data_IF_015665546813
#
_entry.id   IF_015665546813
#
_cell.length_a   1.000
_cell.length_b   1.000
_cell.length_c   1.000
_cell.angle_alpha   90.00
_cell.angle_beta   90.00
_cell.angle_gamma   90.00
#
_symmetry.space_group_name_H-M   'P 1'
#
loop_
_entity.id
_entity.type
_entity.pdbx_description
1 polymer ?
#
# COMPACT_ATOMS: atom_id res chain seq x y z
N UNK A 1 -18.29 82.98 -27.61
CA UNK A 1 -17.06 82.29 -27.17
C UNK A 1 -15.58 82.60 -28.25
N UNK A 2 -14.25 82.94 -27.92
CA UNK A 2 -13.37 83.87 -28.38
C UNK A 2 -12.83 82.35 -29.09
N UNK A 3 -12.78 81.71 -30.16
CA UNK A 3 -11.69 80.85 -30.82
C UNK A 3 -10.88 80.17 -29.62
N UNK A 4 -10.35 81.67 -29.05
CA UNK A 4 -9.10 80.94 -27.83
C UNK A 4 -9.52 80.08 -27.00
N UNK A 5 -10.64 80.06 -26.90
CA UNK A 5 -11.87 79.35 -25.11
C UNK A 5 -11.85 78.24 -25.89
N UNK A 6 -12.50 77.90 -27.03
CA UNK A 6 -12.80 76.24 -27.84
C UNK A 6 -11.47 75.76 -27.69
N UNK A 7 -10.01 76.30 -28.32
CA UNK A 7 -8.78 75.64 -28.23
C UNK A 7 -8.53 75.45 -27.15
N UNK A 8 -8.48 75.81 -25.58
CA UNK A 8 -8.80 76.00 -24.66
C UNK A 8 -9.02 74.76 -24.26
N UNK A 9 -10.37 74.60 -24.18
CA UNK A 9 -11.94 73.51 -23.42
C UNK A 9 -11.53 72.57 -24.43
N UNK A 10 -11.13 71.94 -25.69
CA UNK A 10 -10.54 70.89 -26.38
C UNK A 10 -9.03 70.60 -26.41
N UNK A 11 -7.98 71.27 -25.55
CA UNK A 11 -7.06 71.22 -24.98
C UNK A 11 -7.34 70.72 -23.61
N UNK A 12 -7.98 71.25 -22.75
CA UNK A 12 -8.30 70.50 -21.28
C UNK A 12 -9.34 69.33 -21.54
N UNK A 13 -10.25 68.80 -22.29
CA UNK A 13 -10.37 67.70 -22.82
C UNK A 13 -9.60 66.58 -23.17
N UNK A 14 -8.86 66.95 -23.72
CA UNK A 14 -7.61 65.79 -24.37
C UNK A 14 -6.63 65.60 -23.32
N UNK A 15 -6.08 67.21 -22.73
CA UNK A 15 -5.68 66.85 -21.09
C UNK A 15 -6.12 65.84 -20.02
N UNK A 16 -7.59 65.94 -19.74
CA UNK A 16 -8.55 65.18 -19.08
C UNK A 16 -8.74 64.01 -19.42
N UNK A 17 -8.51 63.61 -20.49
CA UNK A 17 -8.78 62.53 -20.81
C UNK A 17 -7.18 61.42 -20.74
N UNK A 18 -6.17 62.30 -21.41
CA UNK A 18 -5.04 61.51 -21.11
C UNK A 18 -4.48 61.85 -19.21
N UNK A 19 -5.06 62.34 -18.93
CA UNK A 19 -5.01 62.26 -17.22
C UNK A 19 -5.45 61.01 -16.45
N UNK A 20 -6.90 61.29 -16.85
CA UNK A 20 -7.69 59.58 -16.51
C UNK A 20 -7.10 58.57 -17.11
N UNK A 21 -6.33 58.66 -18.49
CA UNK A 21 -5.59 57.66 -18.59
C UNK A 21 -4.14 56.89 -18.13
N UNK A 22 -3.69 58.62 -17.76
CA UNK A 22 -2.18 58.73 -16.48
C UNK A 22 -2.76 58.10 -15.29
N UNK A 23 -3.69 58.54 -15.24
CA UNK A 23 -3.98 57.76 -13.32
C UNK A 23 -4.66 56.34 -13.34
N UNK A 24 -5.03 55.77 -14.52
CA UNK A 24 -4.88 54.34 -14.71
C UNK A 24 -4.17 53.40 -14.90
N UNK A 25 -2.84 53.80 -15.65
CA UNK A 25 -2.17 53.69 -15.25
C UNK A 25 -0.78 53.60 -14.51
N UNK A 26 -0.75 54.85 -13.00
CA UNK A 26 -0.41 54.88 -12.27
C UNK A 26 -0.83 53.93 -11.18
N UNK A 27 -1.86 54.28 -11.09
CA UNK A 27 -2.80 52.81 -10.12
C UNK A 27 -2.58 51.71 -10.22
N UNK A 28 -1.38 51.06 -10.80
CA UNK A 28 -0.77 49.80 -10.21
C UNK A 28 0.70 49.70 -9.72
N UNK A 29 1.15 50.82 -8.84
CA UNK A 29 2.44 50.83 -8.48
C UNK A 29 2.23 51.43 -7.04
N UNK A 30 1.43 51.69 -6.28
CA UNK A 30 1.12 51.51 -4.37
C UNK A 30 -0.21 51.12 -4.37
N UNK A 31 0.69 49.78 -3.08
CA UNK A 31 -0.17 48.61 -2.31
C UNK A 31 -1.15 49.96 -1.63
N UNK A 32 -1.90 50.30 -1.15
CA UNK A 32 -3.27 50.52 -0.18
C UNK A 32 -4.16 51.39 -0.61
N UNK A 33 -5.13 50.71 0.37
CA UNK A 33 -6.93 50.74 0.46
C UNK A 33 -7.36 52.15 0.47
N UNK A 34 -7.50 52.67 -1.15
CA UNK A 34 -7.83 54.48 -0.96
C UNK A 34 -9.26 54.09 -0.51
N UNK A 35 -9.88 54.56 1.09
CA UNK A 35 -11.46 55.13 0.96
C UNK A 35 -11.76 55.98 0.54
N UNK A 36 -12.76 56.14 -0.72
CA UNK A 36 -13.22 57.41 -1.41
C UNK A 36 -14.33 57.21 -0.13
N UNK A 37 -14.18 58.35 0.86
CA UNK A 37 -15.38 58.68 1.48
C UNK A 37 -16.78 59.65 0.04
N UNK A 38 -17.90 59.22 0.30
CA UNK A 38 -19.13 59.32 0.14
C UNK A 38 -19.21 59.95 -1.67
N UNK A 39 -19.02 59.81 -2.94
CA UNK A 39 -19.89 60.13 -4.22
C UNK A 39 -20.90 59.60 -4.43
N UNK A 40 -21.48 59.97 -4.51
CA UNK A 40 -22.70 59.73 -4.98
C UNK A 40 -22.92 59.42 -6.47
N UNK A 41 -22.72 58.42 -7.01
CA UNK A 41 -22.27 58.33 -8.39
C UNK A 41 -23.93 58.19 -9.20
N UNK A 42 -24.41 58.43 -10.14
CA UNK A 42 -25.65 58.36 -11.04
C UNK A 42 -25.61 57.32 -11.38
N UNK A 43 -27.07 56.81 -11.98
CA UNK A 43 -27.43 55.72 -12.11
C UNK A 43 -26.31 55.23 -13.21
N UNK A 44 -26.18 55.68 -14.56
CA UNK A 44 -25.45 55.35 -15.25
C UNK A 44 -24.01 54.53 -14.99
N UNK A 45 -23.39 55.90 -13.95
CA UNK A 45 -22.37 55.64 -13.19
C UNK A 45 -22.05 54.37 -12.49
N UNK A 46 -22.90 53.97 -11.73
CA UNK A 46 -22.84 53.27 -10.87
C UNK A 46 -23.15 51.70 -11.75
N UNK A 47 -23.95 51.84 -12.62
CA UNK A 47 -24.13 50.38 -13.74
C UNK A 47 -22.54 50.40 -14.34
N UNK A 48 -22.18 51.55 -15.02
CA UNK A 48 -21.09 51.69 -15.79
C UNK A 48 -19.74 50.99 -14.94
N UNK A 49 -19.78 51.21 -13.46
CA UNK A 49 -18.46 50.69 -12.27
C UNK A 49 -18.99 49.55 -12.39
N UNK A 50 -20.47 48.39 -12.00
CA UNK A 50 -20.76 47.18 -11.32
C UNK A 50 -19.74 46.53 -12.84
N UNK A 51 -20.22 47.20 -14.22
CA UNK A 51 -20.14 46.22 -15.66
C UNK A 51 -18.37 46.10 -15.48
N UNK A 52 -17.75 47.08 -15.24
CA UNK A 52 -16.16 47.41 -15.26
C UNK A 52 -16.02 46.32 -14.57
N UNK A 53 -16.27 46.39 -12.99
CA UNK A 53 -16.07 45.32 -12.09
C UNK A 53 -16.55 44.12 -12.35
N UNK A 54 -17.35 43.22 -12.92
CA UNK A 54 -17.77 42.49 -13.52
C UNK A 54 -17.01 41.66 -15.05
N UNK A 55 -16.40 42.68 -15.52
CA UNK A 55 -15.89 42.56 -16.93
C UNK A 55 -14.10 41.87 -16.13
N UNK A 56 -13.54 43.00 -15.29
CA UNK A 56 -12.36 42.35 -14.17
C UNK A 56 -12.23 41.47 -13.62
N UNK A 57 -13.15 40.59 -13.04
CA UNK A 57 -13.39 39.39 -12.46
C UNK A 57 -13.12 38.74 -13.54
N UNK A 58 -13.58 38.43 -14.72
CA UNK A 58 -13.99 37.51 -15.56
C UNK A 58 -12.87 37.15 -16.34
N UNK A 59 -12.13 38.24 -16.16
CA UNK A 59 -10.63 38.12 -16.80
C UNK A 59 -9.69 37.46 -16.05
N UNK A 60 -9.77 38.15 -14.70
CA UNK A 60 -9.14 37.29 -13.51
C UNK A 60 -9.15 35.88 -13.48
N UNK A 61 -10.95 35.30 -13.52
CA UNK A 61 -11.02 34.14 -13.51
C UNK A 61 -10.55 33.41 -14.79
N UNK A 62 -10.15 33.80 -15.92
CA UNK A 62 -9.96 33.23 -17.03
C UNK A 62 -8.50 33.11 -17.10
N UNK A 63 -7.68 33.87 -15.96
CA UNK A 63 -6.07 33.93 -16.31
C UNK A 63 -5.97 32.85 -14.82
N UNK A 64 -6.34 32.26 -13.96
CA UNK A 64 -6.46 31.45 -12.73
C UNK A 64 -6.23 30.32 -13.99
N UNK A 65 -7.86 30.31 -14.35
CA UNK A 65 -8.53 28.42 -14.95
C UNK A 65 -7.19 28.71 -16.07
N UNK A 66 -6.68 29.40 -17.08
CA UNK A 66 -5.81 28.84 -18.12
C UNK A 66 -4.48 28.72 -17.13
N UNK A 67 -4.13 28.93 -16.32
CA UNK A 67 -2.31 29.12 -15.43
C UNK A 67 -3.03 27.18 -14.77
N UNK A 68 -4.36 26.76 -14.40
CA UNK A 68 -4.34 25.93 -13.84
C UNK A 68 -4.37 24.12 -15.05
N UNK A 69 -4.41 24.64 -16.40
CA UNK A 69 -4.26 23.62 -17.11
C UNK A 69 -2.74 22.92 -16.97
N UNK A 70 -1.98 23.37 -16.78
CA UNK A 70 -0.10 23.34 -16.83
C UNK A 70 -0.48 22.38 -15.36
N UNK A 71 -1.22 21.76 -14.78
CA UNK A 71 -1.06 21.31 -13.52
C UNK A 71 -2.10 20.32 -13.31
N UNK A 72 -2.68 20.05 -14.63
CA UNK A 72 -4.20 18.67 -14.39
C UNK A 72 -3.85 18.12 -15.86
N UNK A 73 -4.02 16.34 -15.34
CA UNK A 73 -3.65 15.62 -16.73
C UNK A 73 -4.78 14.71 -16.73
N UNK A 74 -4.73 14.19 -18.43
CA UNK A 74 -6.28 13.55 -18.86
C UNK A 74 -6.06 12.71 -19.93
N UNK A 75 -7.15 12.30 -20.91
CA UNK A 75 -6.97 11.80 -22.17
C UNK A 75 -6.72 12.91 -22.80
N UNK A 76 -5.42 12.83 -23.83
CA UNK A 76 -4.68 13.90 -24.89
C UNK A 76 -5.88 14.44 -25.36
N UNK A 77 -6.69 13.96 -26.02
CA UNK A 77 -7.91 14.67 -27.21
C UNK A 77 -8.73 16.20 -25.97
N UNK A 78 -8.45 15.55 -24.98
CA UNK A 78 -9.66 16.07 -24.03
C UNK A 78 -9.38 17.32 -23.36
N UNK A 79 -7.38 17.05 -23.27
CA UNK A 79 -6.41 18.40 -22.99
C UNK A 79 -6.26 19.78 -23.93
N UNK A 80 -6.39 18.82 -25.18
CA UNK A 80 -6.09 19.35 -26.66
C UNK A 80 -7.46 20.11 -26.66
N UNK A 81 -8.25 19.70 -26.88
CA UNK A 81 -9.54 20.76 -26.82
C UNK A 81 -10.03 22.11 -25.62
N UNK A 82 -9.55 21.65 -24.47
CA UNK A 82 -9.22 22.79 -23.44
C UNK A 82 -8.11 23.60 -23.84
N UNK A 83 -6.88 23.34 -24.53
CA UNK A 83 -5.85 24.46 -25.05
C UNK A 83 -6.59 25.27 -26.03
N UNK A 84 -7.24 24.65 -26.58
CA UNK A 84 -7.97 25.63 -28.16
C UNK A 84 -9.26 26.40 -27.58
N UNK A 85 -9.64 25.74 -26.86
CA UNK A 85 -10.49 26.51 -25.94
C UNK A 85 -10.27 27.78 -25.35
N UNK A 86 -8.88 27.39 -24.74
CA UNK A 86 -8.40 28.64 -24.23
C UNK A 86 -7.77 29.55 -24.92
N UNK A 87 -6.96 29.24 -26.27
CA UNK A 87 -6.68 30.07 -27.26
C UNK A 87 -7.57 30.84 -27.70
N UNK A 88 -8.52 30.09 -27.78
CA UNK A 88 -10.05 30.97 -28.56
C UNK A 88 -10.40 31.88 -27.91
N UNK A 89 -10.21 31.85 -26.45
CA UNK A 89 -11.69 33.08 -25.63
C UNK A 89 -10.16 33.73 -25.19
N UNK A 90 -9.05 33.37 -25.39
CA UNK A 90 -7.70 34.62 -25.14
C UNK A 90 -7.40 35.50 -26.10
N UNK A 91 -7.68 35.11 -27.56
CA UNK A 91 -8.39 35.85 -29.18
C UNK A 91 -9.72 37.13 -28.82
N UNK A 92 -10.91 36.36 -28.24
CA UNK A 92 -11.94 37.39 -27.70
C UNK A 92 -12.03 38.11 -26.53
N UNK A 93 -10.51 38.25 -25.62
CA UNK A 93 -10.65 38.78 -24.65
C UNK A 93 -10.23 40.35 -24.81
N UNK A 94 -9.62 40.22 -26.53
CA UNK A 94 -9.21 41.76 -26.97
C UNK A 94 -10.63 42.72 -27.51
N UNK A 95 -11.55 42.04 -27.72
CA UNK A 95 -12.98 42.42 -27.87
C UNK A 95 -14.17 42.96 -26.50
N UNK A 96 -15.04 43.47 -26.95
CA UNK A 96 -15.99 43.73 -25.69
C UNK A 96 -16.22 42.54 -25.40
N UNK A 97 -16.30 42.08 -23.95
CA UNK A 97 -16.60 41.28 -23.19
C UNK A 97 -18.35 41.02 -22.91
N UNK A 98 -18.93 39.97 -23.84
CA UNK A 98 -20.15 39.81 -23.86
C UNK A 98 -20.70 38.50 -23.22
N UNK A 99 -21.59 38.08 -23.60
CA UNK A 99 -22.66 37.13 -22.80
C UNK A 99 -22.05 35.76 -23.14
N UNK A 100 -21.81 35.56 -24.61
CA UNK A 100 -21.18 34.05 -25.46
C UNK A 100 -19.94 34.09 -24.09
N UNK A 101 -19.25 34.69 -24.65
CA UNK A 101 -17.42 34.83 -23.86
C UNK A 101 -17.59 34.47 -22.54
N UNK A 102 -18.66 35.23 -21.76
CA UNK A 102 -18.93 34.65 -20.31
C UNK A 102 -19.47 33.36 -20.20
N UNK A 103 -20.16 32.68 -21.25
CA UNK A 103 -20.88 31.09 -21.49
C UNK A 103 -19.43 30.60 -22.02
N UNK A 104 -18.19 30.99 -22.68
CA UNK A 104 -17.44 29.88 -23.13
C UNK A 104 -15.89 30.02 -21.79
N UNK A 105 -16.05 30.89 -21.41
CA UNK A 105 -15.39 30.72 -19.85
C UNK A 105 -15.57 29.83 -18.65
N UNK A 106 -17.46 29.94 -18.70
CA UNK A 106 -17.93 29.69 -17.66
C UNK A 106 -17.71 27.46 -18.18
N UNK A 107 -17.82 27.37 -19.04
CA UNK A 107 -17.73 25.93 -19.44
C UNK A 107 -16.52 25.45 -19.32
N UNK A 108 -15.36 26.29 -19.60
CA UNK A 108 -14.23 26.01 -19.81
C UNK A 108 -13.57 25.56 -18.23
N UNK A 109 -14.29 26.45 -17.25
CA UNK A 109 -13.93 26.40 -15.84
C UNK A 109 -14.92 24.97 -15.69
N UNK A 110 -15.93 24.44 -15.89
CA UNK A 110 -16.00 23.83 -15.42
C UNK A 110 -15.65 22.37 -15.70
N UNK A 111 -15.35 22.36 -17.18
CA UNK A 111 -14.35 21.31 -17.63
C UNK A 111 -13.19 21.08 -17.18
N UNK A 112 -12.06 21.76 -16.90
CA UNK A 112 -11.04 21.96 -15.78
C UNK A 112 -11.28 21.21 -14.26
N UNK A 113 -12.10 22.26 -13.62
CA UNK A 113 -12.67 21.48 -12.14
C UNK A 113 -13.25 19.83 -12.67
N UNK A 114 -14.03 19.33 -13.46
CA UNK A 114 -14.11 17.92 -13.89
C UNK A 114 -12.68 17.28 -13.70
N UNK A 115 -12.08 17.61 -14.49
CA UNK A 115 -10.58 17.20 -14.64
C UNK A 115 -9.55 17.42 -13.61
N UNK A 116 -9.78 18.39 -12.98
CA UNK A 116 -9.04 18.15 -11.69
C UNK A 116 -9.62 17.26 -10.30
N UNK A 117 -10.91 17.24 -10.50
CA UNK A 117 -11.43 16.21 -9.73
C UNK A 117 -11.63 14.57 -10.17
N UNK A 118 -11.16 15.00 -10.83
CA UNK A 118 -11.21 13.24 -11.69
C UNK A 118 -9.27 12.91 -11.02
N UNK A 119 -8.43 13.59 -10.99
CA UNK A 119 -7.15 13.49 -11.27
C UNK A 119 -6.99 13.43 -9.66
N UNK A 120 -7.94 14.48 -8.67
CA UNK A 120 -7.72 14.09 -6.99
C UNK A 120 -8.17 12.67 -6.94
N UNK A 121 -9.15 12.29 -7.34
CA UNK A 121 -9.62 10.51 -7.47
C UNK A 121 -8.49 9.84 -7.54
N UNK A 122 -7.93 9.47 -8.98
CA UNK A 122 -7.26 8.96 -9.47
C UNK A 122 -5.69 8.96 -8.68
N UNK A 123 -5.21 9.78 -8.02
CA UNK A 123 -4.45 10.07 -7.38
C UNK A 123 -4.49 9.50 -5.89
N UNK A 124 -5.59 9.78 -5.08
CA UNK A 124 -6.10 9.55 -3.61
C UNK A 124 -6.16 7.85 -4.50
N UNK A 125 -6.69 7.03 -5.40
CA UNK A 125 -6.42 6.18 -5.28
C UNK A 125 -5.20 5.27 -5.80
N UNK A 126 -4.26 6.08 -6.18
CA UNK A 126 -3.32 5.45 -6.18
C UNK A 126 -2.17 5.42 -5.57
N UNK A 127 -2.15 6.50 -3.94
CA UNK A 127 -1.47 6.82 -3.00
C UNK A 127 -2.04 5.23 -2.51
N UNK A 128 -3.43 5.26 -2.18
CA UNK A 128 -4.06 3.95 -1.36
C UNK A 128 -3.28 2.79 -1.72
N UNK A 129 -2.45 2.59 -2.72
CA UNK A 129 -2.43 1.47 -3.01
C UNK A 129 -0.57 0.94 -2.39
N UNK A 130 -0.20 2.25 -1.95
CA UNK A 130 1.23 1.98 -1.41
C UNK A 130 0.44 1.46 0.08
N UNK A 131 0.74 0.05 0.33
CA UNK A 131 0.24 -0.16 1.95
C UNK A 131 1.71 -0.25 2.80
N UNK A 132 1.42 -0.22 4.18
CA UNK A 132 2.91 -0.49 4.90
C UNK A 132 3.79 -1.97 4.67
N UNK A 133 2.97 -2.78 4.40
CA UNK A 133 3.52 -4.05 4.11
C UNK A 133 4.49 -4.01 2.79
N UNK A 134 4.47 -3.13 1.63
CA UNK A 134 5.65 -2.85 0.77
C UNK A 134 6.77 -2.23 1.44
N UNK A 135 7.07 -1.40 2.77
CA UNK A 135 7.84 -0.96 3.56
C UNK A 135 8.94 -2.05 4.23
N UNK A 136 8.27 -3.65 4.47
CA UNK A 136 8.97 -4.29 5.18
C UNK A 136 10.60 -4.17 4.91
N UNK A 137 11.59 -4.34 6.06
CA UNK A 137 12.62 -4.87 5.97
C UNK A 137 13.49 -3.71 5.21
N UNK A 138 13.26 -2.62 5.02
CA UNK A 138 13.76 -1.25 4.74
C UNK A 138 14.16 -0.44 6.32
N UNK A 139 15.56 0.10 5.88
CA UNK A 139 16.27 0.73 6.89
C UNK A 139 15.70 1.93 7.58
N UNK A 140 15.95 2.58 8.10
CA UNK A 140 16.34 4.17 8.76
C UNK A 140 16.06 4.90 7.39
N UNK A 141 17.28 5.05 7.33
CA UNK A 141 17.28 5.94 5.72
C UNK A 141 16.44 5.70 4.57
N UNK A 142 15.88 4.30 4.80
CA UNK A 142 15.24 4.20 3.63
C UNK A 142 13.70 4.91 3.93
N UNK A 143 13.01 4.65 4.84
CA UNK A 143 12.02 5.31 5.68
C UNK A 143 11.78 6.21 5.55
N UNK A 144 12.96 7.14 5.76
CA UNK A 144 13.38 8.55 5.52
C UNK A 144 13.39 9.12 4.33
N UNK A 145 13.33 8.45 3.60
CA UNK A 145 13.45 8.89 2.21
C UNK A 145 12.29 8.49 1.18
N UNK A 146 11.32 7.42 1.81
CA UNK A 146 9.65 7.10 1.78
C UNK A 146 8.95 8.73 2.22
N UNK A 147 9.08 8.82 3.11
CA UNK A 147 8.92 9.76 4.19
C UNK A 147 9.19 11.54 3.43
N UNK A 148 10.24 11.56 2.70
CA UNK A 148 10.45 12.55 2.04
C UNK A 148 9.98 12.80 0.96
N UNK A 149 9.62 11.89 -0.15
CA UNK A 149 9.08 11.77 -1.44
C UNK A 149 7.54 11.58 -1.06
N UNK A 150 6.74 11.25 -0.05
CA UNK A 150 5.48 11.34 0.33
C UNK A 150 5.13 12.12 0.84
N UNK A 151 5.57 13.40 1.51
CA UNK A 151 5.32 14.66 1.70
C UNK A 151 5.74 15.93 0.64
N UNK A 152 6.53 15.49 -0.24
CA UNK A 152 6.34 16.46 -1.62
C UNK A 152 5.19 15.96 -2.33
N UNK A 153 4.67 14.77 -2.68
CA UNK A 153 3.31 14.10 -3.33
C UNK A 153 2.51 15.09 -1.89
N UNK A 154 2.32 15.09 -0.80
CA UNK A 154 1.43 16.06 -0.43
C UNK A 154 1.19 17.38 -0.35
N UNK A 155 2.25 17.80 -0.57
CA UNK A 155 2.40 19.20 -0.58
C UNK A 155 1.97 19.43 -1.98
N UNK A 156 2.41 18.70 -2.94
CA UNK A 156 1.77 19.26 -4.69
C UNK A 156 0.68 18.92 -4.79
N UNK A 157 0.13 17.99 -3.99
CA UNK A 157 -1.10 17.37 -3.82
C UNK A 157 -2.54 18.51 -3.93
N UNK A 158 -2.02 19.22 -2.56
CA UNK A 158 -2.66 20.34 -2.16
C UNK A 158 -2.55 21.15 -2.51
N UNK A 159 -1.67 21.35 -3.18
CA UNK A 159 -1.89 22.62 -4.11
C UNK A 159 -1.99 22.79 -5.38
N UNK A 160 -2.87 21.48 -5.86
CA UNK A 160 -3.39 21.21 -6.98
C UNK A 160 -2.25 21.07 -8.01
N UNK A 161 -1.38 20.55 -8.28
CA UNK A 161 -0.44 20.00 -9.34
C UNK A 161 -0.38 19.24 -9.60
N UNK A 162 -1.18 18.11 -9.97
CA UNK A 162 -1.44 16.98 -9.95
C UNK A 162 -1.11 16.00 -11.19
N UNK A 163 -0.16 16.88 -12.08
CA UNK A 163 1.18 16.25 -12.89
C UNK A 163 2.48 15.89 -12.03
N UNK A 164 2.83 17.07 -11.21
CA UNK A 164 4.02 16.74 -10.47
C UNK A 164 3.87 16.10 -9.14
N UNK A 165 2.08 15.44 -8.56
CA UNK A 165 2.04 15.25 -7.92
C UNK A 165 2.66 13.26 -8.26
N UNK A 166 1.60 13.49 -9.37
CA UNK A 166 1.79 11.88 -9.81
C UNK A 166 3.04 11.41 -10.33
N UNK A 167 3.82 12.41 -10.65
CA UNK A 167 5.59 11.84 -11.06
C UNK A 167 6.23 11.63 -9.43
N UNK A 168 5.53 12.13 -8.27
CA UNK A 168 6.69 11.69 -7.15
C UNK A 168 5.58 10.49 -6.41
N UNK A 169 4.26 10.11 -6.97
CA UNK A 169 4.17 8.94 -6.86
C UNK A 169 4.16 7.40 -7.35
N UNK A 170 5.12 7.96 -8.89
CA UNK A 170 5.92 7.32 -9.74
C UNK A 170 7.02 6.93 -9.37
N UNK A 171 7.71 8.15 -8.89
CA UNK A 171 8.97 8.24 -7.99
C UNK A 171 9.17 7.23 -6.98
N UNK A 172 7.95 6.97 -6.03
CA UNK A 172 7.86 6.70 -5.04
C UNK A 172 7.40 5.01 -4.98
N UNK A 173 6.91 4.57 -6.26
CA UNK A 173 6.33 3.17 -6.06
C UNK A 173 8.22 2.69 -6.76
N UNK A 174 8.65 3.25 -7.79
CA UNK A 174 9.59 3.12 -8.43
C UNK A 174 10.84 3.13 -7.05
N UNK A 175 10.88 3.90 -6.36
CA UNK A 175 11.88 3.68 -4.84
C UNK A 175 11.72 2.65 -4.34
N UNK A 176 10.82 2.47 -3.68
CA UNK A 176 9.71 0.75 -2.93
C UNK A 176 10.08 -0.13 -4.12
N UNK A 177 9.92 -0.04 -5.00
CA UNK A 177 10.60 -1.30 -5.94
C UNK A 177 11.80 -1.87 -5.31
N UNK A 178 12.53 -0.78 -6.05
CA UNK A 178 14.11 -1.07 -6.30
C UNK A 178 14.45 -1.67 -4.43
N UNK A 179 13.99 -0.48 -3.33
CA UNK A 179 14.73 -0.89 -2.47
C UNK A 179 14.04 -2.64 -1.73
N UNK A 180 12.41 -2.62 -1.95
CA UNK A 180 12.43 -4.46 -1.63
C UNK A 180 13.10 -5.41 -2.42
N UNK A 181 13.91 -4.97 -3.06
CA UNK A 181 14.25 -6.07 -4.08
C UNK A 181 16.03 -6.39 -3.11
N UNK A 182 16.61 -4.76 -2.68
CA UNK A 182 17.93 -4.33 -2.38
C UNK A 182 17.73 -5.06 -0.59
N UNK A 183 16.36 -5.01 -0.02
CA UNK A 183 16.15 -5.48 1.35
C UNK A 183 15.92 -7.07 1.17
N UNK A 184 15.56 -7.68 0.26
CA UNK A 184 15.36 -8.95 -0.10
C UNK A 184 16.75 -9.99 -0.61
N UNK A 185 17.81 -9.08 -0.91
CA UNK A 185 19.18 -9.00 -1.43
C UNK A 185 20.13 -9.25 0.09
N UNK A 186 19.72 -8.38 1.03
CA UNK A 186 20.21 -8.31 2.14
C UNK A 186 19.44 -9.20 3.16
N UNK A 187 18.40 -9.65 2.94
CA UNK A 187 17.44 -10.92 3.58
C UNK A 187 18.54 -11.84 3.40
N UNK A 188 18.84 -12.40 1.90
CA UNK A 188 19.49 -13.25 1.26
C UNK A 188 21.22 -13.68 1.72
N UNK A 189 22.00 -12.47 1.66
CA UNK A 189 23.19 -11.72 1.67
C UNK A 189 23.60 -11.79 3.31
N UNK A 190 22.86 -11.60 4.11
CA UNK A 190 22.86 -11.63 5.49
C UNK A 190 23.42 -13.17 5.65
N UNK A 191 24.86 -12.85 6.28
CA UNK A 191 25.56 -14.20 7.08
C UNK A 191 24.93 -14.23 8.25
N UNK A 192 24.02 -14.24 8.79
CA UNK A 192 23.70 -14.45 9.98
C UNK A 192 24.73 -15.48 10.67
N UNK A 193 25.71 -14.90 11.94
CA UNK A 193 26.53 -15.60 12.55
C UNK A 193 26.03 -16.98 12.82
N UNK A 194 26.61 -18.03 12.30
CA UNK A 194 26.39 -19.38 12.65
C UNK A 194 26.67 -19.50 13.90
N UNK A 195 25.89 -18.89 15.18
CA UNK A 195 25.95 -18.61 16.19
C UNK A 195 24.24 -19.09 16.81
N UNK A 196 24.03 -20.53 17.33
CA UNK A 196 22.61 -20.50 18.42
C UNK A 196 23.24 -20.11 19.62
N UNK A 197 22.58 -19.31 20.35
CA UNK A 197 22.59 -18.68 21.29
C UNK A 197 22.15 -19.96 22.75
N UNK A 198 21.87 -21.18 21.90
CA UNK A 198 21.66 -22.39 22.71
C UNK A 198 22.64 -23.51 22.49
N UNK A 199 23.26 -23.68 23.85
CA UNK A 199 23.96 -24.59 23.63
C UNK A 199 23.94 -26.69 23.06
N UNK A 200 24.62 -26.12 21.46
CA UNK A 200 24.44 -27.54 20.85
C UNK A 200 24.23 -28.74 22.13
N UNK A 201 25.50 -28.79 22.95
CA UNK A 201 25.69 -30.05 23.61
C UNK A 201 24.00 -30.47 24.27
N UNK A 202 23.10 -29.83 24.20
CA UNK A 202 21.85 -29.98 24.76
C UNK A 202 20.80 -30.35 23.98
N UNK A 203 21.09 -30.46 22.43
CA UNK A 203 20.25 -30.77 21.31
C UNK A 203 20.46 -32.11 21.03
N UNK A 204 20.19 -33.04 20.99
CA UNK A 204 20.44 -34.70 20.73
C UNK A 204 18.98 -34.68 20.15
N UNK A 205 19.05 -35.67 19.09
CA UNK A 205 17.66 -35.92 18.56
C UNK A 205 16.61 -37.22 19.21
N UNK A 206 15.61 -37.39 19.59
CA UNK A 206 15.43 -37.74 20.62
C UNK A 206 14.37 -38.93 20.17
N UNK A 207 14.17 -40.33 20.04
CA UNK A 207 13.63 -41.38 19.58
C UNK A 207 12.23 -41.82 21.11
N UNK A 208 11.39 -42.36 20.69
CA UNK A 208 10.33 -42.60 21.69
C UNK A 208 9.59 -43.52 20.52
N UNK A 209 9.85 -45.02 20.93
CA UNK A 209 9.60 -46.51 19.95
C UNK A 209 9.43 -46.21 18.73
N UNK A 210 10.88 -45.76 18.31
CA UNK A 210 11.28 -45.36 16.77
C UNK A 210 10.25 -44.06 16.20
N UNK A 211 10.01 -43.35 17.21
CA UNK A 211 9.41 -41.74 16.28
C UNK A 211 10.39 -40.74 17.16
N UNK A 212 10.80 -39.73 15.99
CA UNK A 212 11.63 -38.60 16.52
C UNK A 212 10.81 -37.89 16.76
N UNK A 213 10.54 -36.93 18.48
CA UNK A 213 9.87 -36.36 19.30
C UNK A 213 11.04 -35.18 18.87
N UNK A 214 10.18 -33.84 18.68
CA UNK A 214 11.03 -32.40 18.34
C UNK A 214 9.77 -31.73 18.81
N UNK A 215 10.16 -31.03 20.05
CA UNK A 215 9.08 -30.07 20.98
C UNK A 215 9.73 -29.29 21.35
N UNK A 216 9.23 -28.13 22.33
CA UNK A 216 10.11 -26.95 22.88
C UNK A 216 11.25 -28.04 24.04
N UNK A 217 10.67 -29.21 24.39
CA UNK A 217 11.65 -29.61 25.63
C UNK A 217 12.92 -30.48 24.84
N UNK A 218 12.83 -31.44 23.73
CA UNK A 218 13.89 -31.96 22.80
C UNK A 218 13.60 -31.31 21.58
N UNK A 219 15.25 -30.93 21.62
CA UNK A 219 15.24 -30.13 20.00
C UNK A 219 16.53 -31.00 19.44
N UNK A 220 16.69 -30.55 18.39
CA UNK A 220 17.80 -30.70 17.38
C UNK A 220 18.52 -30.05 17.24
N UNK A 221 19.74 -30.40 16.93
CA UNK A 221 21.35 -29.43 17.40
C UNK A 221 20.71 -29.18 15.26
N UNK A 222 21.99 -27.61 15.51
CA UNK A 222 22.08 -27.10 14.00
C UNK A 222 22.29 -28.05 12.61
N UNK A 223 23.69 -28.88 13.12
CA UNK A 223 23.70 -30.17 11.96
C UNK A 223 22.58 -30.90 11.23
N UNK A 224 21.62 -31.13 12.07
CA UNK A 224 20.72 -32.25 11.76
C UNK A 224 19.88 -31.97 10.63
N UNK A 225 19.81 -31.90 9.38
CA UNK A 225 19.87 -31.07 8.09
C UNK A 225 19.04 -32.52 7.00
N UNK A 226 18.17 -33.19 7.49
CA UNK A 226 18.10 -34.60 6.68
C UNK A 226 17.37 -34.17 5.44
N UNK A 227 17.04 -32.80 4.95
CA UNK A 227 16.25 -32.23 4.10
C UNK A 227 14.23 -32.78 4.05
N UNK A 228 13.49 -32.46 3.09
CA UNK A 228 12.64 -33.30 3.29
C UNK A 228 12.36 -34.92 2.99
N UNK A 229 11.56 -35.45 3.89
CA UNK A 229 11.53 -37.18 3.93
C UNK A 229 10.67 -37.27 2.46
N UNK A 230 11.73 -38.36 1.86
CA UNK A 230 10.97 -38.50 0.26
C UNK A 230 9.70 -39.67 1.00
N UNK A 231 9.59 -40.53 2.10
CA UNK A 231 8.21 -40.96 2.03
C UNK A 231 7.45 -40.45 2.80
N UNK A 232 7.52 -39.25 3.73
CA UNK A 232 6.33 -38.52 4.01
C UNK A 232 5.85 -37.21 2.51
N UNK A 233 7.01 -37.11 1.89
CA UNK A 233 6.20 -36.90 0.80
C UNK A 233 5.29 -37.56 -0.39
N UNK A 234 6.07 -38.84 -0.62
CA UNK A 234 5.11 -39.66 -1.37
C UNK A 234 3.95 -39.94 -0.43
N UNK A 235 3.74 -40.32 1.13
CA UNK A 235 2.55 -40.27 1.59
C UNK A 235 1.61 -38.89 1.09
N UNK A 236 1.84 -37.58 1.44
CA UNK A 236 1.31 -36.75 0.90
C UNK A 236 0.96 -36.76 -0.31
N UNK A 237 1.08 -37.20 -1.32
CA UNK A 237 0.96 -36.67 -2.45
C UNK A 237 0.06 -38.10 -3.08
N UNK A 238 0.06 -39.26 -2.30
CA UNK A 238 -0.89 -40.07 -2.34
C UNK A 238 -2.53 -39.66 -1.86
N UNK A 239 -2.03 -38.71 -0.52
CA UNK A 239 -3.30 -38.02 0.67
C UNK A 239 -3.72 -37.12 -0.46
N UNK A 240 -3.10 -36.19 -1.09
CA UNK A 240 -3.68 -35.17 -2.16
C UNK A 240 -4.43 -35.98 -3.43
N UNK A 241 -3.96 -37.07 -3.96
CA UNK A 241 -4.79 -37.76 -5.20
C UNK A 241 -5.80 -38.13 -4.74
N UNK A 242 -5.82 -38.74 -3.61
CA UNK A 242 -7.39 -39.68 -2.94
C UNK A 242 -8.05 -38.41 -2.29
N UNK A 243 -7.91 -37.05 -2.21
CA UNK A 243 -8.73 -35.77 -1.55
C UNK A 243 -9.01 -35.37 -2.91
N UNK A 244 -8.66 -35.40 -3.81
CA UNK A 244 -9.19 -34.52 -5.27
C UNK A 244 -9.94 -34.93 -6.07
N UNK A 245 -9.99 -36.80 -5.96
CA UNK A 245 -11.28 -37.87 -6.00
C UNK A 245 -12.17 -37.05 -5.47
N UNK A 246 -12.32 -36.69 -4.39
CA UNK A 246 -13.39 -36.15 -3.83
C UNK A 246 -13.95 -34.66 -3.88
N UNK A 247 -12.99 -34.17 -4.74
CA UNK A 247 -13.02 -32.99 -5.04
C UNK A 247 -12.36 -31.48 -3.93
N UNK A 248 -11.58 -32.58 -3.40
CA UNK A 248 -10.86 -31.57 -2.27
C UNK A 248 -8.97 -31.14 -2.86
N UNK A 249 -8.92 -29.90 -3.04
CA UNK A 249 -7.76 -29.65 -2.94
C UNK A 249 -6.70 -29.58 -1.85
N UNK A 250 -5.53 -29.71 -2.24
CA UNK A 250 -4.60 -30.08 -0.81
C UNK A 250 -3.25 -29.40 -1.86
N UNK A 251 -2.44 -28.71 -0.80
CA UNK A 251 -1.34 -28.05 -1.10
C UNK A 251 -0.32 -28.09 -0.01
N UNK A 252 0.94 -28.71 0.27
CA UNK A 252 1.85 -28.66 1.35
C UNK A 252 2.54 -27.48 0.33
N UNK A 253 2.35 -26.17 1.78
CA UNK A 253 3.39 -24.86 1.29
C UNK A 253 4.33 -24.62 2.17
N UNK A 254 4.64 -25.22 3.27
CA UNK A 254 5.68 -25.36 4.24
C UNK A 254 5.75 -26.82 4.56
N UNK A 255 7.31 -27.31 4.41
CA UNK A 255 7.70 -28.68 4.53
C UNK A 255 9.14 -28.83 5.78
N UNK A 256 10.07 -28.70 4.93
CA UNK A 256 11.10 -29.13 5.48
C UNK A 256 12.11 -27.36 5.55
N UNK A 257 12.28 -27.38 7.09
CA UNK A 257 12.96 -25.78 7.06
C UNK A 257 14.55 -26.35 8.19
N UNK A 258 15.62 -26.37 7.56
CA UNK A 258 16.78 -26.23 8.20
C UNK A 258 16.60 -24.93 9.44
N UNK A 259 17.89 -25.39 10.52
CA UNK A 259 18.07 -24.91 11.47
C UNK A 259 17.96 -23.22 11.54
N UNK A 260 19.06 -23.14 10.56
CA UNK A 260 19.64 -21.25 10.16
C UNK A 260 18.19 -20.34 9.81
N UNK A 261 17.43 -21.49 8.74
CA UNK A 261 16.25 -20.89 8.05
C UNK A 261 14.79 -20.64 9.51
N UNK A 262 15.05 -21.65 10.21
CA UNK A 262 14.16 -21.10 11.36
C UNK A 262 14.96 -20.42 12.58
N UNK A 263 15.72 -20.12 12.95
CA UNK A 263 16.38 -18.78 13.37
C UNK A 263 16.11 -17.36 12.81
N UNK A 264 16.59 -17.10 11.71
CA UNK A 264 16.24 -16.21 10.83
C UNK A 264 14.40 -15.92 11.27
N UNK A 265 13.67 -16.68 11.05
CA UNK A 265 12.39 -16.66 10.66
C UNK A 265 11.93 -16.30 12.10
N UNK A 266 12.43 -17.03 13.18
CA UNK A 266 11.95 -16.94 14.87
C UNK A 266 12.53 -15.17 15.41
N UNK A 267 14.04 -15.01 14.85
CA UNK A 267 14.42 -13.76 15.31
C UNK A 267 13.57 -12.25 14.71
N UNK A 268 12.95 -12.63 13.17
CA UNK A 268 12.01 -11.85 12.89
C UNK A 268 11.16 -11.55 13.52
N UNK A 269 10.06 -12.45 14.04
CA UNK A 269 8.95 -12.37 14.73
C UNK A 269 9.25 -11.88 15.54
N UNK A 270 10.26 -11.72 16.81
CA UNK A 270 10.84 -11.36 17.96
C UNK A 270 10.98 -9.98 17.84
N UNK A 271 11.56 -9.66 16.92
CA UNK A 271 11.70 -7.85 16.09
C UNK A 271 10.83 -7.82 16.09
N UNK A 272 9.26 -7.97 15.77
CA UNK A 272 7.79 -7.39 15.17
C UNK A 272 7.37 -7.77 16.12
N UNK A 273 7.01 -8.65 17.13
CA UNK A 273 6.13 -9.52 18.17
C UNK A 273 6.82 -8.77 19.43
N UNK A 274 7.66 -9.09 19.49
CA UNK A 274 8.36 -9.08 20.88
C UNK A 274 8.97 -10.88 21.07
N UNK A 275 9.33 -11.08 22.19
CA UNK A 275 9.87 -12.85 22.50
C UNK A 275 8.66 -13.61 23.18
N UNK A 276 7.68 -13.46 23.94
CA UNK A 276 6.60 -13.94 24.74
C UNK A 276 5.76 -14.65 24.01
N UNK A 277 5.08 -13.59 22.98
CA UNK A 277 3.80 -14.38 21.88
C UNK A 277 4.53 -15.04 20.97
N UNK A 278 5.75 -14.32 20.25
CA UNK A 278 7.18 -15.12 19.44
C UNK A 278 6.60 -16.90 20.16
N UNK A 279 7.27 -16.54 21.12
CA UNK A 279 7.73 -18.59 21.90
C UNK A 279 5.87 -19.22 21.89
N UNK A 280 4.77 -18.87 21.24
CA UNK A 280 3.64 -19.09 21.53
C UNK A 280 3.62 -19.79 20.37
N UNK A 281 3.42 -19.04 19.15
CA UNK A 281 3.06 -19.60 17.34
C UNK A 281 4.52 -19.62 16.90
N UNK A 282 5.80 -19.84 17.16
CA UNK A 282 7.16 -20.34 16.30
C UNK A 282 7.86 -20.91 16.78
N UNK A 283 8.38 -20.98 16.77
CA UNK A 283 9.66 -22.24 17.56
C UNK A 283 11.00 -21.50 17.67
N UNK A 284 11.55 -21.58 18.64
CA UNK A 284 13.07 -21.31 18.38
C UNK A 284 14.01 -22.73 17.63
N UNK A 285 15.46 -22.05 17.18
CA UNK A 285 15.59 -22.82 16.20
C UNK A 285 16.51 -24.26 16.96
N UNK A 286 16.17 -25.25 16.46
CA UNK A 286 16.30 -26.32 16.87
C UNK A 286 14.86 -26.98 17.28
N UNK A 287 13.77 -26.78 17.72
CA UNK A 287 12.70 -26.88 18.56
C UNK A 287 11.65 -26.90 17.55
N UNK A 288 11.85 -26.88 16.10
CA UNK A 288 10.62 -26.77 15.38
C UNK A 288 10.91 -28.38 14.41
N UNK A 289 9.24 -28.89 14.58
CA UNK A 289 9.27 -29.88 13.63
C UNK A 289 9.62 -30.38 11.97
N UNK A 290 9.60 -28.51 11.78
CA UNK A 290 9.95 -28.60 10.06
C UNK A 290 11.20 -29.13 9.90
N UNK A 291 12.41 -28.82 11.07
CA UNK A 291 13.59 -29.36 10.90
C UNK A 291 14.08 -30.82 10.52
N UNK A 292 13.04 -31.80 10.69
CA UNK A 292 13.00 -33.13 11.16
C UNK A 292 12.66 -33.53 9.47
N UNK A 293 12.10 -32.60 8.60
CA UNK A 293 11.70 -33.27 6.96
C UNK A 293 10.11 -33.46 7.10
N UNK A 294 9.58 -34.01 8.61
CA UNK A 294 8.60 -34.70 8.27
C UNK A 294 7.06 -33.75 8.66
N UNK A 295 7.78 -32.58 8.79
CA UNK A 295 6.58 -32.17 9.38
C UNK A 295 5.96 -31.02 7.87
N UNK A 296 4.27 -30.89 8.01
CA UNK A 296 4.04 -30.15 6.31
C UNK A 296 3.07 -29.44 6.83
N UNK A 297 2.83 -27.90 6.75
CA UNK A 297 1.69 -27.07 6.23
C UNK A 297 1.12 -27.12 5.31
N UNK A 298 -0.01 -27.51 5.31
CA UNK A 298 -1.00 -28.36 4.37
C UNK A 298 -2.49 -26.70 4.22
N UNK A 299 -2.68 -27.04 3.09
CA UNK A 299 -3.60 -25.48 2.72
C UNK A 299 -4.44 -25.96 1.59
N UNK A 300 -5.41 -25.83 1.30
CA UNK A 300 -6.63 -25.24 0.69
C UNK A 300 -6.49 -24.74 -0.54
N UNK A 301 -7.72 -24.42 -1.32
CA UNK A 301 -7.55 -23.80 -3.07
C UNK A 301 -7.41 -22.16 -2.56
N UNK A 302 -8.19 -21.75 -1.66
CA UNK A 302 -8.42 -20.54 -0.49
C UNK A 302 -6.78 -20.06 -0.08
N UNK A 303 -5.83 -19.30 -0.82
CA UNK A 303 -4.43 -19.42 -0.32
C UNK A 303 -4.68 -18.18 0.65
N UNK A 304 -5.59 -17.30 0.83
CA UNK A 304 -5.76 -16.31 1.93
C UNK A 304 -5.90 -17.01 3.38
N UNK A 305 -6.14 -18.37 3.18
CA UNK A 305 -6.77 -19.15 4.47
C UNK A 305 -5.46 -19.82 5.00
N UNK A 306 -3.95 -19.66 4.11
CA UNK A 306 -2.94 -20.21 4.40
C UNK A 306 -2.55 -20.09 5.76
N UNK A 307 -1.92 -21.00 7.00
CA UNK A 307 -1.52 -20.55 8.06
C UNK A 307 -2.79 -19.88 8.71
N UNK A 308 -4.01 -19.61 8.83
CA UNK A 308 -4.71 -18.56 9.36
C UNK A 308 -5.66 -19.40 9.83
N UNK A 309 -6.18 -19.13 11.49
CA UNK A 309 -7.06 -19.73 12.44
C UNK A 309 -8.09 -20.54 11.62
N UNK A 310 -8.77 -19.55 10.65
CA UNK A 310 -9.88 -19.76 10.11
C UNK A 310 -9.76 -20.99 9.05
N UNK A 311 -8.51 -21.55 8.83
CA UNK A 311 -8.45 -22.67 7.62
C UNK A 311 -9.19 -23.96 8.56
N UNK A 312 -9.47 -24.21 10.08
CA UNK A 312 -10.05 -25.01 10.66
C UNK A 312 -11.71 -25.06 10.20
N UNK A 313 -12.39 -24.31 9.74
CA UNK A 313 -13.90 -24.28 9.18
C UNK A 313 -13.47 -25.11 7.51
N UNK A 314 -12.39 -24.79 7.21
CA UNK A 314 -12.30 -25.11 5.57
C UNK A 314 -13.04 -26.33 5.35
N UNK A 315 -13.77 -26.86 4.25
CA UNK A 315 -13.76 -28.81 3.69
C UNK A 315 -12.21 -29.48 3.80
N UNK A 316 -11.71 -28.99 3.31
CA UNK A 316 -10.18 -29.58 3.36
C UNK A 316 -9.81 -29.76 4.34
N UNK A 317 -9.40 -29.22 5.68
CA UNK A 317 -9.31 -28.88 7.08
C UNK A 317 -9.92 -30.04 7.64
N UNK A 318 -11.19 -29.96 7.44
CA UNK A 318 -12.37 -31.37 7.78
C UNK A 318 -11.77 -32.93 7.17
N UNK A 319 -11.91 -32.46 5.75
CA UNK A 319 -11.50 -33.96 4.96
C UNK A 319 -10.08 -34.43 5.38
N UNK A 320 -8.87 -33.53 6.36
CA UNK A 320 -7.47 -33.59 6.31
C UNK A 320 -7.94 -34.68 8.01
N UNK A 321 -8.31 -33.89 8.83
CA UNK A 321 -8.94 -34.24 10.22
C UNK A 321 -9.42 -35.57 9.94
N UNK A 322 -10.32 -36.12 8.94
CA UNK A 322 -10.99 -37.51 9.26
C UNK A 322 -9.74 -38.41 8.22
N UNK A 323 -9.15 -38.02 7.46
CA UNK A 323 -8.23 -38.80 6.52
C UNK A 323 -6.72 -38.99 6.85
N UNK A 324 -6.08 -37.54 7.13
CA UNK A 324 -5.01 -37.42 7.31
C UNK A 324 -4.00 -38.97 8.03
N UNK A 325 -4.83 -39.71 8.81
CA UNK A 325 -4.17 -40.85 9.57
C UNK A 325 -3.93 -41.97 8.38
N UNK A 326 -4.79 -42.00 7.08
CA UNK A 326 -4.52 -42.95 6.69
C UNK A 326 -2.98 -43.19 5.83
N UNK A 327 -2.66 -41.69 5.56
CA UNK A 327 -1.30 -41.99 5.16
C UNK A 327 -0.33 -41.36 5.80
N UNK A 328 0.11 -41.58 7.33
CA UNK A 328 0.80 -41.82 8.11
C UNK A 328 0.84 -39.85 9.04
N UNK A 329 0.14 -39.56 8.85
CA UNK A 329 0.02 -37.98 9.07
C UNK A 329 -0.57 -37.76 10.81
N UNK A 330 -0.66 -37.02 11.50
CA UNK A 330 -1.40 -36.64 12.44
C UNK A 330 -1.85 -35.01 12.33
N UNK A 331 -2.81 -34.58 12.84
CA UNK A 331 -2.73 -33.16 13.38
C UNK A 331 -1.88 -32.78 14.58
N UNK A 332 -1.01 -32.31 14.33
CA UNK A 332 0.21 -32.33 15.57
C UNK A 332 -0.20 -31.34 16.89
N UNK A 333 -1.23 -30.01 16.40
CA UNK A 333 -0.97 -29.24 17.30
C UNK A 333 -2.98 -28.71 17.82
N UNK A 334 -3.60 -29.94 18.09
CA UNK A 334 -5.18 -29.71 18.13
C UNK A 334 -5.48 -28.41 19.22
N UNK A 335 -6.77 -28.20 19.04
CA UNK A 335 -7.12 -26.99 19.80
C UNK A 335 -7.59 -27.63 21.24
N UNK A 336 -7.17 -26.50 22.55
CA UNK A 336 -6.96 -27.16 23.62
C UNK A 336 -6.28 -28.13 24.56
N UNK A 337 -5.05 -28.07 23.18
CA UNK A 337 -3.79 -29.30 24.03
C UNK A 337 -2.61 -28.80 24.20
N UNK A 338 -2.81 -27.60 24.11
CA UNK A 338 -1.27 -25.71 24.23
C UNK A 338 -0.29 -26.20 25.05
N UNK A 339 -1.26 -26.53 26.30
CA UNK A 339 -0.51 -26.42 27.93
C UNK A 339 0.33 -27.65 27.91
N UNK A 340 0.39 -28.71 26.92
CA UNK A 340 1.01 -30.20 26.57
C UNK A 340 2.05 -30.19 25.19
N UNK A 341 1.54 -29.48 24.25
CA UNK A 341 2.17 -28.81 22.93
C UNK A 341 3.07 -28.29 23.43
N UNK A 342 2.86 -26.97 23.87
CA UNK A 342 3.49 -25.88 23.84
C UNK A 342 3.32 -24.98 23.02
N UNK A 343 2.72 -25.50 21.59
CA UNK A 343 1.95 -24.55 20.55
C UNK A 343 0.42 -24.31 20.46
N UNK A 344 0.20 -23.15 19.94
CA UNK A 344 -1.55 -22.45 19.24
C UNK A 344 -1.63 -23.97 18.69
N UNK A 345 -3.10 -23.94 18.66
CA UNK A 345 -3.76 -24.62 17.67
C UNK A 345 -3.39 -24.13 16.26
N UNK A 346 -3.07 -24.91 15.62
CA UNK A 346 -2.48 -25.09 14.09
C UNK A 346 -3.05 -25.94 13.23
N UNK A 347 -4.11 -25.55 12.89
CA UNK A 347 -5.36 -26.98 12.18
C UNK A 347 -4.62 -26.79 10.59
N UNK A 348 -3.32 -25.94 10.09
CA UNK A 348 -2.73 -26.77 8.90
C UNK A 348 -1.17 -27.42 9.54
N UNK A 349 -1.00 -27.77 10.17
CA UNK A 349 0.26 -28.20 10.73
C UNK A 349 0.08 -29.72 10.92
N UNK A 350 0.73 -30.54 10.17
CA UNK A 350 0.69 -32.14 10.18
C UNK A 350 1.87 -32.53 9.40
N UNK A 351 2.00 -33.69 10.95
CA UNK A 351 3.34 -34.83 10.96
C UNK A 351 3.13 -35.71 10.66
N UNK A 352 3.63 -36.09 9.85
CA UNK A 352 4.08 -37.27 9.01
C UNK A 352 4.80 -38.56 10.78
N UNK A 353 4.10 -39.55 11.14
CA UNK A 353 4.54 -40.48 11.80
C UNK A 353 4.98 -41.83 11.60
N UNK A 354 4.47 -42.15 9.95
CA UNK A 354 4.28 -43.62 9.60
C UNK A 354 2.38 -43.91 9.84
N UNK A 355 2.39 -45.01 9.12
CA UNK A 355 0.38 -45.19 8.88
C UNK A 355 0.40 -46.42 10.25
N UNK A 356 1.48 -47.17 10.86
CA UNK A 356 1.07 -47.69 11.95
C UNK A 356 0.86 -46.81 13.29
N UNK A 357 1.54 -46.10 13.75
CA UNK A 357 1.69 -44.98 14.48
C UNK A 357 -0.06 -44.10 14.47
N UNK A 358 -0.10 -43.46 12.67
CA UNK A 358 -0.85 -42.30 12.73
C UNK A 358 -2.48 -43.08 13.21
N UNK A 359 -2.47 -44.67 12.67
CA UNK A 359 -3.41 -45.39 13.00
C UNK A 359 -4.53 -45.19 14.13
N UNK A 360 -3.30 -45.64 14.65
CA UNK A 360 -3.31 -45.83 16.80
C UNK A 360 -4.10 -44.54 17.55
N UNK A 361 -3.03 -43.24 16.65
CA UNK A 361 -3.01 -42.26 17.47
C UNK A 361 -4.92 -41.27 16.87
N UNK A 362 -5.41 -41.78 15.78
CA UNK A 362 -6.43 -40.92 15.44
C UNK A 362 -7.61 -41.76 16.30
N UNK A 363 -7.65 -42.27 17.22
CA UNK A 363 -8.44 -43.25 18.17
C UNK A 363 -7.96 -42.31 19.64
N UNK A 364 -6.80 -42.01 19.86
CA UNK A 364 -6.49 -41.95 21.14
C UNK A 364 -7.13 -40.55 21.84
N UNK A 365 -7.60 -39.68 21.15
CA UNK A 365 -7.61 -38.00 21.74
C UNK A 365 -6.39 -37.46 22.65
N UNK A 366 -5.50 -37.91 22.14
CA UNK A 366 -4.15 -37.39 22.48
C UNK A 366 -3.25 -36.51 21.76
N UNK A 367 -2.06 -35.97 22.12
CA UNK A 367 -1.25 -35.32 21.59
C UNK A 367 0.13 -36.08 21.17
N UNK A 368 0.98 -36.22 20.56
CA UNK A 368 2.04 -37.08 20.12
C UNK A 368 3.12 -36.99 21.41
N UNK A 369 3.14 -36.23 22.46
CA UNK A 369 3.49 -36.00 23.71
C UNK A 369 3.05 -37.26 24.34
N UNK A 370 1.68 -37.03 24.88
CA UNK A 370 1.06 -37.75 25.71
C UNK A 370 0.63 -39.40 24.89
N UNK A 371 0.79 -39.77 23.47
CA UNK A 371 0.89 -40.69 22.84
C UNK A 371 1.98 -41.65 23.25
N UNK A 372 3.29 -40.93 23.23
CA UNK A 372 4.59 -41.59 23.58
C UNK A 372 4.97 -41.49 24.98
N UNK A 373 3.96 -41.29 25.74
CA UNK A 373 4.32 -41.14 27.49
C UNK A 373 4.88 -40.10 28.02
N UNK A 374 5.12 -39.07 27.44
CA UNK A 374 5.73 -38.00 27.87
C UNK A 374 5.04 -36.79 28.11
#
# INVERSE_FOLDING_TARGET
MNKKQISKKQALKNRTKKLVLFLVILGIVIYGPIKFKHIKLNKNEAIASERFNSELETIQDFKIIKKSIDNIYGDDSRINKIKESIDSIQSKLNDDINEELKNEISSLYTEINQISAENERDLEAYSNKINSDDLKGFNEEEINKVNDITNSYNALFKEKKYIDAKEKLQELETYIESIKKEANARRVNEKYNEASNEDPSTREPKYVNGVLIVNKEYGLPDTFAPGESEEARQAFENMKADASKEGIYLNAFSTYRNFWTQNRLYNNYVANYGQDPTDTFSARAGFSEHQTGLAFDIGGADRSLWAEENFKYTDEAKWLKENCHKYGFILRYPEGKEWKTGYMHESWHFRYVGVEHSKNFKNSDLTLEEYLGL
#
